data_IF_993515686113
#
_entry.id   IF_993515686113
#
_cell.length_a   1.000
_cell.length_b   1.000
_cell.length_c   1.000
_cell.angle_alpha   90.00
_cell.angle_beta   90.00
_cell.angle_gamma   90.00
#
_symmetry.space_group_name_H-M   'P 1'
#
loop_
_entity.id
_entity.type
_entity.pdbx_description
1 polymer ?
#
# COMPACT_ATOMS: atom_id res chain seq x y z
N UNK A 1 -2.53 -0.95 21.09
CA UNK A 1 -2.02 -2.03 20.29
C UNK A 1 -1.50 -1.38 18.55
N UNK A 2 -0.48 -1.89 18.43
CA UNK A 2 0.41 -1.05 17.20
C UNK A 2 -0.10 -1.77 16.04
N UNK A 3 -0.79 -0.85 15.44
CA UNK A 3 -1.13 -1.08 13.62
C UNK A 3 -0.21 -0.90 12.98
N UNK A 4 -0.13 -1.94 11.43
CA UNK A 4 1.13 -2.25 10.56
C UNK A 4 0.68 -1.16 9.36
N UNK A 5 1.26 -0.58 8.95
CA UNK A 5 1.51 -0.09 7.45
C UNK A 5 2.37 -0.57 6.24
N UNK A 6 2.47 -1.46 5.84
CA UNK A 6 3.16 -2.10 4.58
C UNK A 6 2.94 -1.37 4.11
N UNK A 7 4.70 -0.94 3.08
CA UNK A 7 5.09 -0.23 1.94
C UNK A 7 5.84 -0.99 0.98
N UNK A 8 4.93 -0.91 0.09
CA UNK A 8 5.07 -2.57 -1.25
C UNK A 8 5.69 -1.10 -2.12
N UNK A 9 7.15 -1.01 -3.12
CA UNK A 9 7.37 -0.53 -4.06
C UNK A 9 8.91 -1.30 -4.63
N UNK A 10 9.16 -1.52 -5.62
CA UNK A 10 10.46 -2.24 -6.41
C UNK A 10 11.48 -1.02 -6.18
N UNK A 11 10.95 0.05 -6.17
CA UNK A 11 12.04 1.20 -6.32
C UNK A 11 12.12 1.85 -4.36
N UNK A 12 13.73 1.42 -3.98
CA UNK A 12 13.74 1.48 -2.22
C UNK A 12 14.01 3.05 -1.98
N UNK A 13 14.13 4.24 -3.14
CA UNK A 13 13.91 5.59 -3.15
C UNK A 13 12.26 5.69 -2.16
N UNK A 14 11.42 5.54 -3.57
CA UNK A 14 10.17 6.01 -3.24
C UNK A 14 10.04 4.82 -1.78
N UNK A 15 10.08 3.92 -0.79
CA UNK A 15 10.07 2.90 -0.35
C UNK A 15 10.25 4.04 1.08
N UNK A 16 11.45 4.79 0.78
CA UNK A 16 12.16 5.42 1.76
C UNK A 16 11.52 6.58 1.90
N UNK A 17 11.16 7.67 0.96
CA UNK A 17 10.53 8.71 1.53
C UNK A 17 8.74 8.42 1.49
N UNK A 18 8.21 7.35 1.69
CA UNK A 18 6.75 7.08 2.28
C UNK A 18 7.10 6.73 3.88
N UNK A 19 8.69 5.83 4.29
CA UNK A 19 8.75 5.28 5.50
C UNK A 19 9.20 6.77 6.35
N UNK A 20 9.67 7.56 5.54
CA UNK A 20 10.52 8.84 6.29
C UNK A 20 9.48 9.69 6.50
N UNK A 21 8.36 9.77 5.42
CA UNK A 21 7.45 11.15 6.10
C UNK A 21 6.40 9.92 7.23
N UNK A 22 6.20 9.04 6.91
CA UNK A 22 5.48 8.61 7.88
C UNK A 22 5.94 7.97 9.87
N UNK A 23 7.48 7.96 9.46
CA UNK A 23 7.95 7.61 10.50
C UNK A 23 7.27 8.07 12.63
N UNK A 24 7.27 9.19 12.19
CA UNK A 24 6.84 10.61 13.39
C UNK A 24 5.13 10.29 13.46
N UNK A 25 4.78 9.12 13.04
CA UNK A 25 3.08 9.02 12.74
C UNK A 25 2.84 7.74 14.50
N UNK A 26 2.45 8.32 15.29
CA UNK A 26 2.02 7.36 16.47
C UNK A 26 1.45 6.62 16.27
N UNK A 27 1.71 5.04 17.09
CA UNK A 27 0.42 4.54 16.83
C UNK A 27 0.76 3.51 15.57
N UNK A 28 1.46 3.68 14.57
CA UNK A 28 2.07 2.63 13.60
C UNK A 28 3.41 1.89 13.56
N UNK A 29 3.45 0.79 13.06
CA UNK A 29 4.69 0.07 13.17
C UNK A 29 4.55 0.01 11.09
N UNK A 30 6.38 0.62 10.76
CA UNK A 30 6.66 0.64 9.52
C UNK A 30 7.11 -0.75 9.22
N UNK A 31 6.85 -1.63 7.91
CA UNK A 31 7.32 -2.56 7.00
C UNK A 31 7.35 -2.35 5.96
N UNK A 32 8.39 -2.58 5.15
CA UNK A 32 8.72 -2.73 3.80
C UNK A 32 8.72 -4.02 2.83
N UNK A 33 8.25 -4.03 1.55
CA UNK A 33 8.44 -5.09 0.70
C UNK A 33 8.88 -4.70 -0.89
N UNK A 34 9.90 -5.24 -1.28
CA UNK A 34 10.05 -4.83 -2.97
C UNK A 34 9.70 -5.45 -3.95
N UNK A 35 8.80 -6.62 -3.32
CA UNK A 35 7.37 -6.81 -4.66
C UNK A 35 6.19 -7.87 -3.86
N UNK A 36 5.46 -8.04 -4.58
CA UNK A 36 4.50 -8.66 -4.70
C UNK A 36 4.43 -9.96 -4.09
N UNK A 37 5.34 -10.87 -4.35
CA UNK A 37 5.37 -12.01 -3.08
C UNK A 37 5.94 -11.67 -2.11
N UNK A 38 6.94 -10.94 -1.57
CA UNK A 38 7.86 -10.37 -0.29
C UNK A 38 6.13 -9.59 0.29
N UNK A 39 5.53 -8.96 -0.03
CA UNK A 39 4.26 -8.32 0.06
C UNK A 39 3.37 -9.20 0.53
N UNK A 40 3.15 -10.09 0.07
CA UNK A 40 2.30 -11.37 0.46
C UNK A 40 2.43 -11.69 2.04
N UNK A 41 4.04 -12.12 1.76
CA UNK A 41 4.42 -13.21 3.34
C UNK A 41 4.35 -12.27 3.99
N UNK A 42 4.59 -10.81 4.12
CA UNK A 42 4.70 -10.60 5.19
C UNK A 42 3.78 -9.71 5.53
N UNK A 43 2.79 -9.94 4.49
CA UNK A 43 0.84 -9.10 5.24
C UNK A 43 0.35 -10.12 6.14
N UNK A 44 0.41 -11.59 5.43
CA UNK A 44 0.01 -12.53 6.14
C UNK A 44 0.43 -12.70 7.70
N UNK A 45 1.61 -12.43 8.14
CA UNK A 45 2.07 -12.00 9.34
C UNK A 45 1.83 -11.16 10.29
N UNK A 46 1.88 -9.93 9.46
CA UNK A 46 1.59 -9.06 10.01
C UNK A 46 0.28 -8.20 10.09
N UNK A 47 -0.34 -8.82 9.63
CA UNK A 47 -2.15 -8.00 8.90
C UNK A 47 -2.16 -6.88 9.36
N UNK A 48 -1.38 -5.64 8.10
CA UNK A 48 -1.23 -4.40 8.08
C UNK A 48 -3.16 -3.98 8.35
N UNK A 49 -3.01 -3.00 8.79
CA UNK A 49 -4.37 -1.50 8.44
C UNK A 49 -4.44 -1.05 7.40
N UNK A 50 -2.74 -0.74 6.84
CA UNK A 50 -3.04 0.02 5.50
C UNK A 50 -1.72 -0.40 4.67
N UNK A 51 -2.22 -0.58 3.49
CA UNK A 51 -1.06 -1.43 2.55
C UNK A 51 -0.79 0.37 1.23
N UNK A 52 0.29 0.55 1.07
CA UNK A 52 0.82 0.97 -0.09
C UNK A 52 1.32 0.15 -0.93
N UNK A 53 0.92 0.06 -2.44
CA UNK A 53 1.20 -0.97 -3.53
C UNK A 53 1.40 -0.40 -4.71
N UNK A 54 2.73 -0.10 -4.89
CA UNK A 54 2.94 0.03 -6.46
C UNK A 54 2.18 -0.73 -7.54
N UNK A 55 1.44 -0.12 -8.53
CA UNK A 55 1.50 -1.25 -9.91
C UNK A 55 2.22 -2.08 -10.46
N UNK A 56 2.92 -1.05 -11.15
CA UNK A 56 4.41 -1.58 -11.72
C UNK A 56 5.73 -2.20 -10.82
N UNK A 57 5.44 -3.74 -10.66
CA UNK A 57 6.71 -4.22 -9.56
C UNK A 57 7.21 -5.58 -10.13
N UNK A 58 8.26 -5.96 -10.48
CA UNK A 58 8.49 -7.03 -11.36
C UNK A 58 8.29 -8.55 -10.45
N UNK A 59 8.21 -9.66 -10.78
CA UNK A 59 7.83 -11.21 -10.94
C UNK A 59 6.38 -10.98 -10.17
N UNK A 60 5.76 -10.27 -9.20
CA UNK A 60 3.91 -10.07 -9.24
C UNK A 60 3.51 -8.74 -9.11
N UNK A 61 2.91 -8.83 -10.02
CA UNK A 61 2.44 -6.63 -9.88
C UNK A 61 1.40 -6.15 -9.55
N UNK A 62 1.26 -5.01 -8.30
CA UNK A 62 0.41 -4.24 -7.91
C UNK A 62 -1.24 -5.28 -7.87
N UNK A 63 -1.58 -5.06 -8.93
CA UNK A 63 -2.79 -5.76 -9.50
C UNK A 63 -3.32 -7.33 -8.96
N UNK A 64 -2.35 -7.52 -9.16
CA UNK A 64 -2.08 -9.17 -8.90
C UNK A 64 -1.84 -9.55 -7.25
N UNK A 65 -1.35 -8.53 -6.56
CA UNK A 65 -1.39 -9.26 -5.31
C UNK A 65 -2.06 -8.29 -4.58
N UNK A 66 -2.70 -7.25 -5.05
CA UNK A 66 -4.06 -6.65 -4.38
C UNK A 66 -5.05 -7.86 -4.42
N UNK A 67 -5.48 -8.75 -5.42
CA UNK A 67 -6.04 -9.85 -5.72
C UNK A 67 -5.64 -10.40 -4.80
N UNK A 68 -4.98 -11.29 -4.56
CA UNK A 68 -4.46 -12.09 -3.56
C UNK A 68 -4.51 -11.35 -2.01
N UNK A 69 -4.45 -10.34 -1.71
CA UNK A 69 -4.38 -9.88 -0.52
C UNK A 69 -6.29 -10.14 0.05
N UNK A 70 -6.78 -9.80 -0.99
CA UNK A 70 -8.18 -9.70 -0.64
C UNK A 70 -8.63 -11.30 -0.37
N UNK A 71 -7.82 -12.06 -1.17
CA UNK A 71 -8.40 -13.15 -1.51
C UNK A 71 -7.95 -13.87 0.42
N UNK A 72 -7.00 -13.39 1.08
CA UNK A 72 -6.73 -14.18 2.17
C UNK A 72 -7.47 -13.55 3.42
N UNK A 73 -8.32 -14.21 4.09
CA UNK A 73 -8.97 -13.78 5.42
C UNK A 73 -8.10 -13.00 5.99
N UNK A 74 -6.46 -13.27 6.36
CA UNK A 74 -5.89 -12.39 6.96
C UNK A 74 -5.12 -11.02 6.85
N UNK A 75 -5.97 -10.59 5.37
CA UNK A 75 -5.38 -9.50 4.82
C UNK A 75 -6.71 -8.94 4.03
N UNK A 76 -7.91 -9.47 3.96
CA UNK A 76 -8.81 -9.51 2.74
C UNK A 76 -9.59 -7.72 3.54
N UNK A 77 -9.34 -7.39 4.98
CA UNK A 77 -10.05 -5.78 5.16
C UNK A 77 -8.74 -4.81 5.41
N UNK A 78 -7.51 -5.19 4.82
CA UNK A 78 -6.38 -3.98 5.06
C UNK A 78 -7.39 -2.52 4.00
N UNK A 79 -6.90 -1.62 4.24
CA UNK A 79 -6.90 -0.47 3.29
C UNK A 79 -5.91 -0.68 2.65
N UNK A 80 -6.03 -0.76 1.29
CA UNK A 80 -4.96 -0.40 -0.16
C UNK A 80 -5.24 0.11 -0.46
N UNK A 81 -3.67 1.51 -0.71
CA UNK A 81 -3.66 2.40 -1.43
C UNK A 81 -2.95 1.94 -2.27
N UNK A 82 -3.32 2.29 -3.93
CA UNK A 82 -2.52 1.96 -5.34
C UNK A 82 -1.49 2.93 -5.44
N UNK A 83 -0.38 2.35 -6.02
CA UNK A 83 0.60 4.19 -6.19
C UNK A 83 1.11 3.92 -7.63
N UNK A 84 0.65 4.43 -8.67
CA UNK A 84 0.55 4.83 -9.85
C UNK A 84 1.60 5.76 -10.10
N UNK A 85 2.25 5.74 -11.32
CA UNK A 85 2.81 7.31 -12.34
C UNK A 85 1.71 6.77 -13.60
N UNK A 86 1.01 6.03 -13.40
CA UNK A 86 -0.21 6.91 -14.49
C UNK A 86 -1.57 6.56 -13.96
N UNK A 87 -2.11 8.00 -13.84
CA UNK A 87 -3.95 8.43 -13.65
C UNK A 87 -4.62 7.47 -15.03
N UNK A 88 -4.51 7.05 -15.80
CA UNK A 88 -4.97 5.85 -16.73
C UNK A 88 -6.30 5.37 -16.79
N UNK A 89 -8.03 5.66 -16.65
CA UNK A 89 -8.75 5.22 -16.45
C UNK A 89 -8.68 3.35 -16.53
N UNK A 90 -7.59 2.64 -17.41
CA UNK A 90 -7.31 1.58 -17.45
C UNK A 90 -6.78 0.82 -16.65
N UNK A 91 -5.74 1.34 -16.03
CA UNK A 91 -4.98 1.12 -14.60
C UNK A 91 -6.22 1.21 -13.38
N UNK A 92 -6.64 2.21 -13.66
CA UNK A 92 -7.63 2.60 -12.27
C UNK A 92 -8.53 1.11 -12.12
N UNK A 93 -9.07 1.16 -13.13
CA UNK A 93 -10.04 0.23 -13.09
C UNK A 93 -9.66 -1.18 -13.06
N UNK A 94 -8.74 -1.71 -13.55
CA UNK A 94 -8.02 -3.24 -13.10
C UNK A 94 -7.75 -2.55 -11.37
N UNK A 95 -7.38 -1.81 -11.04
CA UNK A 95 -6.84 -1.82 -9.43
C UNK A 95 -8.49 -1.85 -8.41
N UNK A 96 -9.02 -1.39 -9.23
CA UNK A 96 -10.68 -1.15 -8.54
C UNK A 96 -11.06 -2.58 -8.57
N UNK A 97 -10.81 -3.35 -9.58
CA UNK A 97 -11.80 -4.52 -9.81
C UNK A 97 -10.65 -5.62 -8.62
N UNK A 98 -9.39 -5.10 -8.50
CA UNK A 98 -8.63 -6.22 -8.06
C UNK A 98 -8.78 -5.76 -6.62
N UNK A 99 -9.91 -4.82 -5.67
CA UNK A 99 -10.28 -4.46 -4.77
C UNK A 99 -9.41 -3.50 -4.20
N UNK A 100 -8.69 -2.72 -4.63
CA UNK A 100 -8.13 -1.31 -4.22
C UNK A 100 -9.05 -0.39 -3.48
N UNK A 101 -8.47 0.19 -2.63
CA UNK A 101 -9.44 1.15 -1.60
C UNK A 101 -9.14 2.44 -2.45
N UNK A 102 -7.87 2.96 -2.93
CA UNK A 102 -7.75 4.42 -2.69
C UNK A 102 -6.40 4.19 -3.63
N UNK A 103 -6.59 5.75 -4.67
CA UNK A 103 -5.23 5.62 -5.31
C UNK A 103 -4.15 6.66 -4.44
N UNK A 104 -2.82 6.95 -5.12
CA UNK A 104 -2.06 7.66 -5.49
C UNK A 104 -1.11 7.73 -6.56
N UNK A 105 -1.07 8.94 -7.06
CA UNK A 105 -0.30 9.35 -7.87
C UNK A 105 1.27 9.63 -7.79
N UNK A 106 2.18 9.28 -8.53
CA UNK A 106 3.57 9.63 -8.75
C UNK A 106 3.18 10.62 -9.39
N UNK A 107 4.48 11.51 -9.15
CA UNK A 107 5.21 12.00 -7.99
C UNK A 107 3.86 12.57 -6.88
N UNK A 108 4.11 12.22 -5.64
CA UNK A 108 2.87 13.04 -4.59
C UNK A 108 3.74 13.14 -3.44
N UNK A 109 3.06 14.45 -3.18
CA UNK A 109 3.38 14.94 -1.67
C UNK A 109 3.64 14.54 -0.52
N UNK A 110 4.43 14.61 0.38
CA UNK A 110 4.34 14.13 1.50
C UNK A 110 3.19 15.01 2.24
N UNK A 111 2.55 15.90 2.16
CA UNK A 111 1.66 16.39 2.73
C UNK A 111 0.37 15.83 2.47
N UNK A 112 0.38 15.44 1.16
CA UNK A 112 -0.65 14.54 0.33
C UNK A 112 -0.84 12.70 1.24
N UNK A 113 0.20 12.31 1.13
CA UNK A 113 0.72 11.25 2.20
C UNK A 113 0.03 11.06 3.38
N UNK A 114 0.44 11.79 4.34
CA UNK A 114 0.11 12.22 5.69
C UNK A 114 -1.27 13.05 5.88
N UNK A 115 -1.76 13.50 4.88
CA UNK A 115 -3.13 13.38 4.87
C UNK A 115 -4.51 12.17 4.48
N UNK A 116 -3.43 11.66 3.80
CA UNK A 116 -4.45 10.33 3.14
C UNK A 116 -4.48 9.29 4.52
N UNK A 117 -3.06 9.00 5.24
CA UNK A 117 -3.13 8.52 6.35
C UNK A 117 -4.03 8.26 7.26
N UNK A 118 -3.96 10.28 7.63
CA UNK A 118 -5.04 10.70 8.97
C UNK A 118 -6.55 10.34 8.37
N UNK A 119 -6.92 10.04 7.47
CA UNK A 119 -8.04 10.04 6.78
C UNK A 119 -8.44 8.70 7.10
N UNK A 120 -7.61 7.32 6.69
CA UNK A 120 -8.02 6.39 6.54
C UNK A 120 -7.58 6.04 8.17
N UNK A 121 -6.98 6.82 9.30
CA UNK A 121 -7.29 6.56 10.79
C UNK A 121 -8.21 6.70 11.13
N UNK A 122 -8.78 7.81 10.66
CA UNK A 122 -10.03 8.45 11.40
C UNK A 122 -10.88 7.54 10.91
N UNK A 123 -11.22 6.50 10.21
CA UNK A 123 -12.13 6.22 9.30
C UNK A 123 -12.40 4.77 10.08
N UNK A 124 -11.08 4.60 11.01
CA UNK A 124 -11.12 3.49 11.63
C UNK A 124 -11.62 3.62 13.25
#
# INVERSE_FOLDING_TARGET
MTRTILIVDDDPMIRKLIATTLEDISGYRLQEAGDGLEAIERAVLSRPEIVFLDVDMPRLNGIETCRRLRSDPATASATIVMLTGDSGDVVERGAQDAGADLFLTKPFSPLHLLRLVDRIGAAH
#
